data_IF_751419146761
#
_entry.id   IF_751419146761
#
_cell.length_a   1.000
_cell.length_b   1.000
_cell.length_c   1.000
_cell.angle_alpha   90.00
_cell.angle_beta   90.00
_cell.angle_gamma   90.00
#
_symmetry.space_group_name_H-M   'P 1'
#
loop_
_entity.id
_entity.type
_entity.pdbx_description
1 polymer ?
#
# COMPACT_ATOMS: atom_id res chain seq x y z
N UNK A 1 7.43 -27.22 7.42
CA UNK A 1 6.92 -27.27 5.87
C UNK A 1 5.83 -26.04 6.17
N UNK A 2 5.90 -24.79 5.96
CA UNK A 2 4.89 -23.71 5.90
C UNK A 2 4.04 -23.80 4.63
N UNK A 3 2.95 -24.26 4.68
CA UNK A 3 2.24 -23.71 3.20
C UNK A 3 1.32 -22.29 3.15
N UNK A 4 2.12 -21.52 4.05
CA UNK A 4 1.59 -19.92 4.58
C UNK A 4 2.33 -19.04 3.28
N UNK A 5 3.55 -20.17 2.82
CA UNK A 5 4.03 -18.58 1.60
C UNK A 5 3.79 -19.15 0.43
N UNK A 6 2.86 -20.43 -0.03
CA UNK A 6 2.40 -20.68 -1.37
C UNK A 6 1.24 -19.91 -1.67
N UNK A 7 0.64 -19.24 -1.26
CA UNK A 7 -0.52 -19.27 -1.56
C UNK A 7 -0.46 -17.09 -1.75
N UNK A 8 0.55 -16.54 -1.39
CA UNK A 8 0.90 -14.96 -1.69
C UNK A 8 1.85 -15.30 -3.16
N UNK A 9 2.15 -15.88 -3.67
CA UNK A 9 3.00 -15.62 -5.00
C UNK A 9 1.86 -15.03 -5.99
N UNK A 10 1.84 -13.87 -6.64
CA UNK A 10 1.03 -13.50 -7.72
C UNK A 10 2.16 -13.74 -8.82
N UNK A 11 2.96 -14.57 -8.71
CA UNK A 11 4.06 -14.95 -9.59
C UNK A 11 3.45 -15.50 -10.52
N UNK A 12 2.76 -15.05 -11.72
CA UNK A 12 3.23 -15.80 -12.93
C UNK A 12 4.19 -16.22 -13.28
N UNK A 13 4.35 -17.19 -13.96
CA UNK A 13 5.85 -18.08 -14.20
C UNK A 13 6.59 -17.58 -15.15
N UNK A 14 5.94 -16.31 -15.72
CA UNK A 14 6.40 -15.16 -16.84
C UNK A 14 6.78 -14.17 -16.06
N UNK A 15 8.00 -13.73 -15.58
CA UNK A 15 8.49 -11.95 -15.46
C UNK A 15 8.67 -11.75 -16.93
N UNK A 16 7.41 -11.38 -17.93
CA UNK A 16 7.68 -10.70 -18.94
C UNK A 16 7.94 -9.26 -18.50
N UNK A 17 8.69 -8.84 -17.92
CA UNK A 17 8.63 -7.52 -18.13
C UNK A 17 8.80 -6.81 -19.36
N UNK A 18 8.49 -7.22 -20.56
CA UNK A 18 8.98 -6.64 -21.34
C UNK A 18 8.09 -7.24 -22.99
N UNK A 19 6.72 -6.88 -22.87
CA UNK A 19 6.26 -6.36 -24.46
C UNK A 19 4.97 -5.56 -23.90
N UNK A 20 5.08 -4.36 -23.82
CA UNK A 20 4.57 -3.55 -24.63
C UNK A 20 5.01 -3.19 -26.22
N UNK A 21 5.00 -3.75 -27.00
CA UNK A 21 5.21 -4.02 -28.18
C UNK A 21 5.44 -2.08 -28.86
N UNK A 22 7.07 -2.00 -28.62
CA UNK A 22 7.33 -1.21 -29.62
C UNK A 22 7.96 -2.15 -30.35
N UNK A 23 7.77 -2.46 -31.44
CA UNK A 23 8.45 -2.94 -32.73
C UNK A 23 10.09 -2.47 -33.14
N UNK A 24 10.97 -2.67 -32.91
CA UNK A 24 12.28 -2.13 -33.62
C UNK A 24 12.40 -1.44 -34.75
N UNK A 25 11.26 -1.50 -35.64
CA UNK A 25 11.20 -0.62 -36.64
C UNK A 25 10.97 0.90 -36.58
N UNK A 26 9.71 1.46 -35.45
CA UNK A 26 9.40 2.48 -35.48
C UNK A 26 10.17 3.24 -34.70
N UNK A 27 11.87 2.94 -34.34
CA UNK A 27 12.77 4.16 -33.71
C UNK A 27 13.56 4.00 -34.77
N UNK A 28 13.28 4.42 -36.38
CA UNK A 28 14.20 4.13 -37.38
C UNK A 28 14.45 6.06 -37.23
N UNK A 29 14.73 6.55 -36.54
CA UNK A 29 15.37 8.14 -36.55
C UNK A 29 16.92 7.80 -37.11
N UNK A 30 16.92 8.06 -38.28
CA UNK A 30 18.03 8.08 -39.23
C UNK A 30 19.57 9.10 -38.53
N UNK A 31 19.97 7.95 -37.66
CA UNK A 31 21.44 8.30 -36.70
C UNK A 31 22.39 7.51 -37.40
N UNK A 32 23.10 7.23 -38.01
CA UNK A 32 24.31 6.78 -38.35
C UNK A 32 25.11 7.04 -36.83
N UNK A 33 24.90 6.08 -35.91
CA UNK A 33 25.47 5.73 -34.77
C UNK A 33 25.60 3.69 -34.85
N UNK A 34 26.87 4.06 -34.34
CA UNK A 34 27.52 2.44 -33.99
C UNK A 34 27.13 1.55 -33.27
N UNK A 35 26.82 0.28 -33.29
CA UNK A 35 26.44 -0.65 -32.51
C UNK A 35 26.59 -0.95 -31.25
N UNK A 36 25.65 -0.12 -30.14
CA UNK A 36 25.58 -0.19 -28.55
C UNK A 36 26.04 -1.40 -28.63
N UNK A 37 27.07 -1.20 -28.15
CA UNK A 37 27.40 -2.77 -27.17
C UNK A 37 26.35 -3.47 -26.05
N UNK A 38 26.41 -4.77 -26.35
CA UNK A 38 25.58 -5.68 -25.92
C UNK A 38 25.64 -5.54 -24.35
N UNK A 39 24.46 -4.97 -23.42
CA UNK A 39 24.49 -4.53 -21.89
C UNK A 39 25.05 -6.16 -21.34
N UNK A 40 25.75 -6.25 -20.41
CA UNK A 40 26.28 -7.67 -19.69
C UNK A 40 25.13 -8.02 -19.02
N UNK A 41 25.11 -9.34 -19.22
CA UNK A 41 23.88 -10.02 -18.11
C UNK A 41 24.77 -10.48 -17.36
N UNK A 42 23.97 -10.53 -15.92
CA UNK A 42 24.67 -10.17 -14.57
C UNK A 42 23.69 -11.24 -13.78
N UNK A 43 24.53 -11.97 -12.84
CA UNK A 43 23.58 -13.09 -12.11
C UNK A 43 23.12 -11.95 -10.71
N UNK A 44 21.80 -13.15 -9.90
CA UNK A 44 21.56 -12.11 -9.03
C UNK A 44 22.52 -11.57 -8.02
N UNK A 45 23.41 -12.81 -7.66
CA UNK A 45 24.64 -12.03 -6.65
C UNK A 45 25.75 -10.91 -7.39
N UNK A 46 25.78 -10.87 -8.67
CA UNK A 46 26.31 -9.35 -9.37
C UNK A 46 25.78 -8.49 -9.30
N UNK A 47 24.05 -8.16 -9.22
CA UNK A 47 23.12 -7.24 -9.11
C UNK A 47 22.94 -6.93 -7.71
N UNK A 48 23.07 -7.75 -7.01
CA UNK A 48 23.11 -7.65 -5.59
C UNK A 48 24.24 -6.74 -4.64
N UNK A 49 25.31 -6.92 -5.34
CA UNK A 49 26.46 -6.89 -5.15
C UNK A 49 26.84 -5.40 -6.00
N UNK A 50 26.47 -5.49 -7.02
CA UNK A 50 26.86 -3.76 -7.60
C UNK A 50 25.46 -2.76 -6.77
N UNK A 51 23.94 -3.40 -6.37
CA UNK A 51 24.24 -2.41 -5.39
C UNK A 51 24.13 -2.34 -4.33
N UNK A 52 24.94 -3.30 -3.52
CA UNK A 52 25.40 -2.63 -1.99
C UNK A 52 26.89 -1.85 -2.35
N UNK A 53 27.77 -2.39 -2.88
CA UNK A 53 29.43 -2.38 -2.47
C UNK A 53 29.69 -1.86 -4.55
N UNK A 54 29.33 -2.28 -5.25
CA UNK A 54 29.99 -2.13 -6.90
C UNK A 54 29.72 -0.72 -7.56
N UNK A 55 28.70 -0.11 -7.18
CA UNK A 55 28.19 1.41 -7.37
C UNK A 55 29.20 2.39 -6.88
N UNK A 56 29.30 2.08 -5.69
CA UNK A 56 29.80 2.73 -4.74
C UNK A 56 30.83 3.04 -4.80
N UNK A 57 31.83 1.90 -5.20
CA UNK A 57 33.31 1.69 -5.55
C UNK A 57 33.86 2.13 -7.33
N UNK A 58 32.90 2.15 -8.03
CA UNK A 58 32.79 2.83 -9.04
C UNK A 58 32.82 4.53 -8.99
N UNK A 59 32.14 4.86 -7.90
CA UNK A 59 32.08 6.33 -7.68
C UNK A 59 33.20 6.74 -6.65
N UNK A 60 33.78 5.87 -6.41
CA UNK A 60 35.24 6.19 -5.85
C UNK A 60 35.04 6.80 -4.01
N UNK A 61 33.53 6.24 -3.65
CA UNK A 61 33.03 6.46 -2.29
C UNK A 61 32.56 5.35 -1.65
N UNK A 62 32.68 5.54 -0.47
CA UNK A 62 32.20 4.27 0.81
C UNK A 62 30.67 4.04 0.37
N UNK A 63 30.66 2.47 0.18
CA UNK A 63 29.05 2.40 0.79
C UNK A 63 28.50 2.82 1.57
N UNK A 64 27.36 3.47 1.18
CA UNK A 64 26.58 3.77 1.75
C UNK A 64 25.18 2.70 2.64
N UNK A 65 25.66 2.55 3.96
CA UNK A 65 24.49 1.66 4.63
C UNK A 65 24.02 2.62 5.74
N UNK A 66 22.56 2.20 5.93
CA UNK A 66 22.39 2.32 7.34
C UNK A 66 22.55 1.72 8.64
N UNK A 67 23.45 2.20 9.59
CA UNK A 67 23.77 1.34 10.57
C UNK A 67 22.48 1.12 11.09
N UNK A 68 21.65 -0.57 10.52
CA UNK A 68 20.34 -1.22 10.76
C UNK A 68 20.83 -2.21 11.00
N UNK A 69 20.49 -3.22 11.86
CA UNK A 69 20.13 -4.43 11.76
C UNK A 69 18.73 -5.35 12.34
N UNK A 70 18.55 -6.94 11.62
CA UNK A 70 17.14 -7.45 12.03
C UNK A 70 16.64 -7.40 13.96
N UNK A 71 16.03 -6.22 14.12
CA UNK A 71 15.26 -6.14 14.96
C UNK A 71 15.40 -4.62 15.24
N UNK A 72 16.36 -4.10 14.61
CA UNK A 72 16.37 -2.78 15.03
C UNK A 72 15.18 -2.10 14.53
N UNK A 73 14.17 -0.81 15.20
CA UNK A 73 13.45 0.00 14.36
C UNK A 73 13.86 1.31 14.02
N UNK A 74 12.58 1.78 12.81
CA UNK A 74 13.16 2.76 11.67
C UNK A 74 11.55 3.55 12.28
N UNK A 75 11.80 4.82 12.69
CA UNK A 75 10.46 5.68 12.46
C UNK A 75 10.36 5.97 11.15
N UNK A 76 9.23 5.91 10.35
CA UNK A 76 8.21 6.33 9.07
C UNK A 76 7.55 7.47 9.66
N UNK A 77 7.17 8.46 8.86
CA UNK A 77 6.10 9.34 9.18
C UNK A 77 5.31 9.30 7.38
N UNK A 78 4.55 8.55 7.46
CA UNK A 78 3.89 8.30 6.72
C UNK A 78 1.98 9.26 6.85
N UNK A 79 2.22 10.45 7.61
CA UNK A 79 1.13 10.97 7.67
C UNK A 79 0.87 12.51 6.46
N UNK A 80 1.82 12.22 5.42
CA UNK A 80 1.22 13.08 4.66
C UNK A 80 0.69 12.19 3.76
N UNK A 81 0.42 10.88 3.17
CA UNK A 81 0.00 10.45 2.27
C UNK A 81 -1.54 9.97 2.26
N UNK A 82 -2.10 10.01 1.18
CA UNK A 82 -3.48 9.59 1.38
C UNK A 82 -3.92 8.48 1.76
N UNK A 83 -5.29 7.67 1.85
CA UNK A 83 -5.50 6.84 2.38
C UNK A 83 -4.65 5.58 1.88
N UNK A 84 -5.06 5.29 0.52
CA UNK A 84 -4.50 4.63 -0.14
C UNK A 84 -2.67 4.18 -0.39
N UNK A 85 -2.22 5.58 -0.13
CA UNK A 85 -1.03 5.86 -0.85
C UNK A 85 -0.09 5.13 0.66
N UNK A 86 -1.25 5.04 1.90
CA UNK A 86 -0.44 5.21 3.18
C UNK A 86 -0.71 3.34 3.41
N UNK A 87 -1.75 2.86 2.79
CA UNK A 87 -2.01 1.68 3.21
C UNK A 87 -0.95 0.08 2.42
N UNK A 88 -0.73 1.13 0.97
CA UNK A 88 0.75 0.73 0.18
C UNK A 88 1.70 0.62 1.02
N UNK A 89 2.13 2.19 1.33
CA UNK A 89 3.14 1.71 2.18
C UNK A 89 3.68 1.40 3.25
N UNK A 90 2.46 0.70 4.30
CA UNK A 90 2.30 -0.13 5.53
C UNK A 90 2.61 -1.64 4.79
N UNK A 91 1.96 -2.12 3.66
CA UNK A 91 2.69 -3.28 2.93
C UNK A 91 3.70 -3.54 2.20
N UNK A 92 4.48 -2.97 1.79
CA UNK A 92 5.50 -2.41 1.39
C UNK A 92 6.46 -2.56 2.42
N UNK A 93 6.19 -1.91 3.81
CA UNK A 93 7.19 -2.24 4.92
C UNK A 93 7.13 -3.47 5.43
N UNK A 94 6.19 -3.51 5.62
CA UNK A 94 5.43 -5.45 6.14
C UNK A 94 6.91 -6.01 5.30
N UNK A 95 6.40 -6.02 4.32
CA UNK A 95 7.19 -7.05 3.17
C UNK A 95 8.52 -7.06 3.18
N UNK A 96 9.15 -5.52 3.34
CA UNK A 96 10.63 -5.37 3.72
C UNK A 96 11.20 -5.97 5.28
N UNK A 97 10.24 -6.15 6.14
CA UNK A 97 10.24 -6.46 7.69
C UNK A 97 10.38 -7.95 7.76
N UNK A 98 9.58 -8.62 6.57
CA UNK A 98 9.59 -9.91 6.63
C UNK A 98 10.84 -10.63 6.00
N UNK A 99 11.84 -9.72 5.16
CA UNK A 99 12.78 -10.28 4.47
C UNK A 99 14.34 -9.39 5.57
N UNK A 100 14.29 -8.49 6.14
CA UNK A 100 15.23 -8.15 6.70
C UNK A 100 14.82 -8.62 8.27
N UNK A 101 14.45 -8.38 8.79
CA UNK A 101 14.00 -8.69 9.99
C UNK A 101 14.14 -7.28 10.88
N UNK A 102 14.17 -6.01 9.90
CA UNK A 102 13.64 -4.51 10.55
C UNK A 102 12.21 -4.21 11.25
N UNK A 103 12.28 -3.54 12.18
CA UNK A 103 10.85 -3.03 12.73
C UNK A 103 10.19 -1.54 11.93
N UNK A 104 9.73 -1.23 11.32
CA UNK A 104 9.33 -0.08 11.13
C UNK A 104 8.12 -0.12 11.83
N UNK A 105 8.58 1.21 12.33
CA UNK A 105 7.38 1.83 13.28
C UNK A 105 6.79 3.40 13.42
N UNK A 106 5.55 3.50 12.80
CA UNK A 106 5.09 4.60 11.97
C UNK A 106 5.03 5.54 13.30
N UNK A 107 5.73 7.32 12.87
CA UNK A 107 5.65 7.99 13.51
C UNK A 107 4.33 9.08 13.12
N UNK A 108 4.01 9.95 13.81
CA UNK A 108 2.76 11.04 13.13
C UNK A 108 1.24 9.76 13.06
N UNK A 109 0.82 9.83 13.68
CA UNK A 109 -0.44 8.84 13.81
C UNK A 109 -1.14 7.99 13.74
N UNK A 110 -0.41 6.60 14.35
CA UNK A 110 -0.86 5.41 14.39
C UNK A 110 -2.32 5.27 15.05
N UNK A 111 -2.71 6.31 15.76
CA UNK A 111 -4.25 5.88 15.69
C UNK A 111 -4.91 6.86 13.99
N UNK A 112 -5.90 5.61 13.56
CA UNK A 112 -6.67 6.23 12.13
C UNK A 112 -7.47 7.36 12.81
N UNK A 113 -7.70 7.78 12.00
CA UNK A 113 -8.18 9.41 12.25
C UNK A 113 -9.37 8.80 12.80
N UNK A 114 -10.61 9.93 13.50
CA UNK A 114 -11.74 10.13 14.10
C UNK A 114 -12.35 11.16 13.07
N UNK A 115 -13.12 10.67 11.82
CA UNK A 115 -13.95 11.24 11.29
C UNK A 115 -15.52 11.52 12.31
N UNK A 116 -15.73 12.21 12.12
CA UNK A 116 -17.15 12.32 13.34
C UNK A 116 -17.84 13.13 12.18
N UNK A 117 -19.18 13.26 11.76
CA UNK A 117 -19.96 13.40 10.61
C UNK A 117 -20.77 14.91 11.24
N UNK A 118 -20.38 15.53 10.46
CA UNK A 118 -21.26 17.25 10.38
C UNK A 118 -22.57 17.54 9.73
N UNK A 119 -21.94 17.30 8.63
CA UNK A 119 -23.97 17.05 7.60
C UNK A 119 -24.11 15.19 7.52
N UNK A 120 -25.32 15.68 7.40
CA UNK A 120 -25.64 13.94 7.00
C UNK A 120 -24.98 12.85 5.87
N UNK A 121 -24.30 12.01 6.38
CA UNK A 121 -23.74 11.26 5.69
C UNK A 121 -24.69 10.39 4.40
N UNK A 122 -25.20 11.29 3.50
CA UNK A 122 -26.14 10.78 2.16
C UNK A 122 -25.96 9.36 1.78
N UNK A 123 -27.11 8.57 1.99
CA UNK A 123 -27.53 7.14 1.76
C UNK A 123 -27.46 6.74 0.02
N UNK A 124 -26.26 7.31 -0.35
CA UNK A 124 -25.72 6.63 -1.55
C UNK A 124 -24.37 7.54 -2.41
N UNK A 125 -24.04 6.80 -3.12
CA UNK A 125 -22.49 7.49 -3.81
C UNK A 125 -22.35 8.98 -3.61
N UNK A 126 -23.29 9.65 -3.39
CA UNK A 126 -22.66 11.58 -3.01
C UNK A 126 -22.04 11.62 -1.64
N UNK A 127 -22.34 10.87 -1.05
CA UNK A 127 -21.74 10.69 -0.14
C UNK A 127 -20.06 11.62 0.57
N UNK A 128 -20.21 12.62 1.06
CA UNK A 128 -18.88 13.50 1.47
C UNK A 128 -18.10 12.74 1.83
N UNK A 129 -18.64 11.51 3.09
CA UNK A 129 -17.16 10.70 3.56
C UNK A 129 -16.80 9.67 3.09
N UNK A 130 -15.35 9.98 3.32
CA UNK A 130 -14.44 8.69 3.29
C UNK A 130 -13.38 8.84 4.28
N UNK A 131 -13.57 7.26 4.36
CA UNK A 131 -12.62 6.85 5.19
C UNK A 131 -11.55 5.93 5.14
N UNK A 132 -10.10 5.74 5.93
CA UNK A 132 -9.15 4.94 5.09
C UNK A 132 -8.79 3.54 6.30
N UNK A 133 -8.23 2.55 5.96
CA UNK A 133 -8.03 1.32 7.01
C UNK A 133 -7.16 2.00 7.89
N UNK A 134 -8.13 1.43 9.65
CA UNK A 134 -8.00 1.54 10.24
C UNK A 134 -8.67 3.14 10.97
N UNK A 135 -8.94 3.98 10.23
CA UNK A 135 -9.69 5.05 11.00
C UNK A 135 -11.43 4.75 11.53
N UNK A 136 -11.63 5.74 11.78
CA UNK A 136 -13.22 5.37 13.07
C UNK A 136 -13.99 6.67 12.03
N UNK A 137 -15.25 6.02 12.01
CA UNK A 137 -16.44 7.49 11.53
C UNK A 137 -17.33 7.10 12.61
N UNK A 138 -17.52 8.31 13.05
CA UNK A 138 -18.72 8.62 14.36
C UNK A 138 -19.59 8.94 13.66
N UNK A 139 -21.32 8.97 13.76
CA UNK A 139 -21.93 9.41 12.96
C UNK A 139 -23.46 9.20 13.74
N UNK A 140 -24.80 9.88 13.31
CA UNK A 140 -25.91 9.43 14.17
C UNK A 140 -27.03 9.62 12.88
N UNK A 141 -27.55 8.01 12.94
CA UNK A 141 -28.71 7.94 11.74
C UNK A 141 -30.02 8.78 12.80
N UNK A 142 -30.50 9.54 12.20
CA UNK A 142 -30.64 10.93 12.73
C UNK A 142 -32.44 10.52 12.27
N UNK A 143 -32.98 9.57 11.57
CA UNK A 143 -34.25 9.14 11.70
C UNK A 143 -34.30 7.83 11.14
N UNK A 144 -35.76 7.17 11.69
CA UNK A 144 -36.14 5.50 11.74
C UNK A 144 -36.38 5.40 9.95
N UNK A 145 -34.92 4.69 9.65
CA UNK A 145 -34.74 4.33 8.09
C UNK A 145 -33.68 5.19 7.77
N UNK A 146 -33.04 5.80 8.31
CA UNK A 146 -31.75 6.30 8.10
C UNK A 146 -30.75 5.56 7.80
N UNK A 147 -29.92 6.20 6.46
CA UNK A 147 -28.48 5.35 6.17
C UNK A 147 -27.45 5.86 5.57
N UNK A 148 -26.40 5.62 6.59
CA UNK A 148 -25.41 6.19 6.55
C UNK A 148 -24.46 5.49 4.98
N UNK A 149 -24.26 6.26 4.18
CA UNK A 149 -22.95 5.62 3.37
C UNK A 149 -21.35 5.97 3.74
N UNK A 150 -20.59 5.32 3.78
CA UNK A 150 -19.18 6.03 4.14
C UNK A 150 -17.84 4.69 3.05
N UNK A 151 -17.68 6.00 2.17
CA UNK A 151 -16.63 5.27 1.11
C UNK A 151 -15.30 4.89 1.86
N UNK A 152 -14.73 3.83 1.34
CA UNK A 152 -13.55 3.19 1.60
C UNK A 152 -12.73 2.68 0.42
N UNK A 153 -11.53 2.85 0.64
CA UNK A 153 -10.74 1.58 -0.64
C UNK A 153 -10.28 0.62 0.04
N UNK A 154 -10.57 -0.79 -0.10
CA UNK A 154 -10.34 -1.66 -0.27
C UNK A 154 -9.35 -2.61 -1.26
N UNK A 155 -7.96 -2.90 -0.67
CA UNK A 155 -7.79 -4.17 -1.89
C UNK A 155 -7.83 -5.46 -1.80
N UNK A 156 -8.35 -5.74 -3.23
CA UNK A 156 -8.54 -7.35 -3.50
C UNK A 156 -7.73 -7.91 -3.22
N UNK A 157 -8.28 -9.50 -2.47
CA UNK A 157 -7.51 -10.46 -1.64
C UNK A 157 -7.05 -10.31 -0.05
N UNK A 158 -7.40 -8.97 0.04
CA UNK A 158 -6.81 -8.77 1.59
C UNK A 158 -8.17 -8.89 2.51
N UNK A 159 -7.86 -9.41 3.37
CA UNK A 159 -8.93 -9.62 4.39
C UNK A 159 -8.82 -7.96 5.54
N UNK A 160 -10.16 -7.86 5.63
CA UNK A 160 -10.26 -6.73 6.39
C UNK A 160 -11.27 -7.37 7.49
N UNK A 161 -11.41 -6.49 8.84
CA UNK A 161 -12.37 -6.72 10.25
C UNK A 161 -13.06 -5.03 10.26
N UNK A 162 -14.27 -5.24 10.02
CA UNK A 162 -14.68 -3.74 10.47
C UNK A 162 -15.99 -3.89 11.75
N UNK A 163 -15.46 -3.07 12.71
CA UNK A 163 -15.88 -3.31 13.65
C UNK A 163 -17.22 -2.19 13.96
N UNK A 164 -18.13 -2.32 14.29
CA UNK A 164 -19.57 -1.49 14.38
C UNK A 164 -19.96 -2.13 15.51
N UNK A 165 -20.61 -0.83 16.46
CA UNK A 165 -20.52 -0.51 17.42
C UNK A 165 -21.56 1.05 17.59
N UNK A 166 -22.53 0.77 18.72
CA UNK A 166 -23.31 2.28 18.85
C UNK A 166 -22.21 2.82 20.32
N UNK A 167 -22.85 4.37 20.24
CA UNK A 167 -21.45 5.25 20.97
C UNK A 167 -21.91 4.69 22.63
N UNK A 168 -22.64 4.19 23.23
CA UNK A 168 -22.61 3.63 24.42
C UNK A 168 -23.72 4.49 25.31
N UNK A 169 -24.22 5.24 24.65
CA UNK A 169 -25.50 6.45 25.17
C UNK A 169 -26.90 5.41 25.40
N UNK A 170 -27.45 6.24 26.09
CA UNK A 170 -28.51 5.92 26.55
C UNK A 170 -29.73 6.37 25.07
N UNK A 171 -30.09 5.35 24.53
CA UNK A 171 -30.05 5.53 22.81
C UNK A 171 -29.73 4.95 21.50
N UNK A 172 -28.26 4.61 21.93
CA UNK A 172 -27.22 3.99 21.12
C UNK A 172 -28.27 2.87 20.12
N UNK A 173 -27.31 2.77 18.82
CA UNK A 173 -27.99 1.88 18.07
C UNK A 173 -27.38 0.32 18.67
N UNK A 174 -28.49 -0.34 19.19
CA UNK A 174 -28.60 -1.69 19.79
C UNK A 174 -27.98 -3.05 18.98
N UNK A 175 -28.59 -2.51 17.56
CA UNK A 175 -28.16 -3.70 16.57
C UNK A 175 -27.47 -3.21 15.26
N UNK A 176 -26.64 -2.70 15.05
CA UNK A 176 -26.12 -1.50 13.93
C UNK A 176 -25.74 -2.70 12.63
N UNK A 177 -26.35 -2.31 11.63
CA UNK A 177 -26.76 -3.76 10.22
C UNK A 177 -25.47 -2.97 9.12
N UNK A 178 -24.41 -3.38 8.97
CA UNK A 178 -24.05 -3.46 8.07
C UNK A 178 -23.74 -4.03 6.34
N UNK A 179 -23.78 -3.15 5.77
CA UNK A 179 -24.15 -3.38 4.00
C UNK A 179 -22.72 -2.84 3.48
N UNK A 180 -22.03 -3.93 2.71
CA UNK A 180 -20.72 -3.78 2.19
C UNK A 180 -21.46 -3.08 0.33
N UNK A 181 -20.65 -2.28 -0.06
CA UNK A 181 -21.35 -1.61 -1.28
C UNK A 181 -20.21 -1.84 -2.21
N UNK A 182 -20.21 -1.99 -3.77
CA UNK A 182 -19.07 -1.65 -4.48
C UNK A 182 -19.21 -0.17 -5.23
N UNK A 183 -18.51 0.15 -5.86
CA UNK A 183 -18.50 1.74 -6.70
C UNK A 183 -19.93 2.39 -7.03
N UNK A 184 -20.58 1.15 -7.61
CA UNK A 184 -22.17 2.03 -7.88
C UNK A 184 -23.04 1.68 -6.82
N UNK A 185 -23.15 1.29 -6.01
CA UNK A 185 -23.78 1.31 -4.61
C UNK A 185 -24.86 0.32 -4.46
#
# INVERSE_FOLDING_TARGET
MCEICASLRPYAQSCDYEETGVSGADLAGTGTGGSAASLPTYTLDQIAWQLTDGYWEYKGTTARHFNASAGDTLTVDLSALTAAGRALAQQALDVWSSITGLIFEEVGSTSGNTITEGADAAASTATAYTINVGDQFLGNLSAAGDQDFVRVQLQAGQQYTINLAGDGSAGELADPYLRLRDAAG
#
